data_IF_381183129038
#
_entry.id   IF_381183129038
#
_cell.length_a   1.000
_cell.length_b   1.000
_cell.length_c   1.000
_cell.angle_alpha   90.00
_cell.angle_beta   90.00
_cell.angle_gamma   90.00
#
_symmetry.space_group_name_H-M   'P 1'
#
loop_
_entity.id
_entity.type
_entity.pdbx_description
1 polymer ?
#
# COMPACT_ATOMS: atom_id res chain seq x y z
N UNK A 1 -13.24 2.04 -12.72
CA UNK A 1 -13.23 1.83 -14.23
C UNK A 1 -12.89 2.56 -15.21
N UNK A 2 -13.13 3.85 -15.09
CA UNK A 2 -12.37 4.71 -15.98
C UNK A 2 -10.83 5.49 -15.27
N UNK A 3 -10.66 5.38 -14.60
CA UNK A 3 -9.45 5.39 -13.88
C UNK A 3 -8.20 3.86 -14.25
N UNK A 4 -9.14 2.90 -14.01
CA UNK A 4 -8.34 1.89 -14.10
C UNK A 4 -7.63 1.43 -15.70
N UNK A 5 -8.91 1.58 -17.04
CA UNK A 5 -8.73 1.83 -18.46
C UNK A 5 -7.50 2.92 -18.30
N UNK A 6 -7.29 3.84 -18.00
CA UNK A 6 -6.47 4.83 -18.10
C UNK A 6 -5.24 4.60 -17.75
N UNK A 7 -5.06 4.02 -16.25
CA UNK A 7 -3.62 3.23 -16.14
C UNK A 7 -3.08 2.03 -16.67
N UNK A 8 -4.34 1.27 -17.42
CA UNK A 8 -3.65 -0.37 -18.30
C UNK A 8 -3.44 0.46 -19.74
N UNK A 9 -4.26 2.04 -20.41
CA UNK A 9 -3.29 2.25 -21.49
C UNK A 9 -1.85 3.27 -21.44
N UNK A 10 -1.91 4.06 -19.93
CA UNK A 10 -0.38 4.48 -20.28
C UNK A 10 0.51 3.06 -19.56
N UNK A 11 0.60 2.12 -19.03
CA UNK A 11 1.21 0.99 -18.53
C UNK A 11 1.52 0.44 -20.23
N UNK A 12 0.95 0.21 -21.16
CA UNK A 12 0.71 -0.21 -22.17
C UNK A 12 1.86 0.91 -23.26
N UNK A 13 2.19 2.27 -22.96
CA UNK A 13 2.45 3.11 -23.64
C UNK A 13 3.90 2.69 -23.36
N UNK A 14 4.22 2.23 -22.43
CA UNK A 14 5.83 2.56 -21.77
C UNK A 14 6.72 1.59 -22.64
N UNK A 15 5.92 0.35 -23.20
CA UNK A 15 6.45 -0.61 -23.71
C UNK A 15 7.22 -1.12 -22.75
N UNK A 16 7.96 -1.26 -21.83
CA UNK A 16 8.52 -2.07 -20.85
C UNK A 16 7.55 -3.09 -20.37
N UNK A 17 6.33 -2.96 -19.83
CA UNK A 17 5.66 -3.26 -19.12
C UNK A 17 4.76 -4.72 -19.87
N UNK A 18 5.11 -5.78 -19.42
CA UNK A 18 4.68 -7.45 -20.27
C UNK A 18 3.38 -7.38 -19.93
N UNK A 19 2.58 -7.50 -19.00
CA UNK A 19 1.16 -7.55 -18.26
C UNK A 19 0.95 -6.96 -17.01
N UNK A 20 0.07 -6.68 -16.67
CA UNK A 20 -1.17 -6.07 -15.76
C UNK A 20 -1.75 -6.86 -14.91
N UNK A 21 -2.40 -6.02 -13.97
CA UNK A 21 -3.19 -6.61 -13.68
C UNK A 21 -4.00 -5.81 -12.05
N UNK A 22 -5.05 -5.62 -12.16
CA UNK A 22 -5.59 -4.70 -11.10
C UNK A 22 -6.85 -5.09 -9.98
N UNK A 23 -7.00 -4.85 -8.89
CA UNK A 23 -8.32 -5.00 -8.43
C UNK A 23 -9.44 -4.58 -8.92
N UNK A 24 -9.82 -4.12 -10.04
CA UNK A 24 -10.87 -4.23 -10.55
C UNK A 24 -11.24 -4.81 -11.56
N UNK A 25 -9.80 -5.59 -12.64
CA UNK A 25 -9.68 -6.53 -13.32
C UNK A 25 -8.49 -7.60 -12.54
N UNK A 26 -9.21 -8.10 -11.56
CA UNK A 26 -8.16 -9.32 -11.26
C UNK A 26 -8.10 -10.83 -11.60
N UNK A 27 -7.24 -10.13 -13.05
CA UNK A 27 -6.46 -11.16 -13.76
C UNK A 27 -5.56 -10.24 -14.53
N UNK A 28 -4.79 -11.17 -15.59
CA UNK A 28 -3.31 -10.92 -15.86
C UNK A 28 -3.86 -10.54 -17.08
N UNK A 29 -3.48 -9.52 -17.83
CA UNK A 29 -3.74 -8.53 -19.02
C UNK A 29 -2.76 -7.92 -19.94
N UNK A 30 -1.96 -8.97 -20.11
CA UNK A 30 -0.68 -9.06 -21.56
C UNK A 30 -0.62 -7.54 -22.25
N UNK A 31 -0.05 -6.82 -21.77
CA UNK A 31 0.27 -5.44 -22.66
C UNK A 31 1.26 -5.68 -23.92
N UNK A 32 2.44 -5.99 -23.90
CA UNK A 32 3.30 -6.34 -24.47
C UNK A 32 4.05 -7.45 -24.52
N UNK A 33 4.34 -8.25 -25.28
CA UNK A 33 4.81 -9.69 -24.65
C UNK A 33 6.50 -9.70 -24.76
N UNK A 34 6.96 -8.76 -25.44
CA UNK A 34 8.41 -8.48 -24.78
C UNK A 34 8.77 -7.50 -23.48
N UNK A 35 7.96 -6.96 -23.27
CA UNK A 35 7.88 -6.29 -21.63
C UNK A 35 8.93 -7.20 -20.60
N UNK A 36 9.36 -6.77 -19.68
CA UNK A 36 10.24 -7.05 -18.94
C UNK A 36 9.68 -7.17 -17.51
N UNK A 37 8.73 -6.39 -17.22
CA UNK A 37 7.78 -5.87 -16.05
C UNK A 37 6.45 -6.47 -16.24
N UNK A 38 6.01 -6.93 -14.77
CA UNK A 38 4.68 -7.18 -14.15
C UNK A 38 4.23 -6.15 -13.50
N UNK A 39 2.86 -5.07 -13.61
CA UNK A 39 2.55 -4.09 -12.73
C UNK A 39 1.20 -4.75 -11.68
N UNK A 40 1.15 -4.64 -10.98
CA UNK A 40 0.03 -4.72 -9.88
C UNK A 40 -0.62 -3.68 -9.18
N UNK A 41 -1.90 -3.34 -9.08
CA UNK A 41 -2.27 -2.15 -8.86
C UNK A 41 -3.76 -2.46 -8.00
N UNK A 42 -4.24 -1.26 -7.57
CA UNK A 42 -5.29 -0.49 -6.66
C UNK A 42 -5.53 0.80 -7.41
N UNK A 43 -6.78 1.30 -8.35
CA UNK A 43 -6.56 2.05 -9.19
C UNK A 43 -7.04 3.19 -8.27
N UNK A 44 -7.85 2.73 -7.83
CA UNK A 44 -8.46 4.40 -6.40
C UNK A 44 -8.90 3.11 -5.29
N UNK A 45 -7.98 3.10 -4.45
CA UNK A 45 -8.07 3.09 -2.94
C UNK A 45 -9.07 4.17 -2.24
N UNK A 46 -9.83 4.06 -1.55
CA UNK A 46 -10.73 4.42 -0.54
C UNK A 46 -12.25 5.08 -1.79
N UNK A 47 -12.18 4.02 -2.53
CA UNK A 47 -13.91 4.74 -3.60
C UNK A 47 -14.94 4.83 -2.73
N UNK A 48 -15.31 4.11 -1.91
CA UNK A 48 -16.02 4.17 -0.62
C UNK A 48 -16.42 5.62 -0.14
N UNK A 49 -15.32 6.46 0.03
CA UNK A 49 -15.01 7.60 1.01
C UNK A 49 -15.00 9.01 0.19
N UNK A 50 -15.16 8.80 -1.02
CA UNK A 50 -14.98 9.67 -2.15
C UNK A 50 -15.79 10.88 -2.54
N UNK A 51 -17.04 10.40 -2.07
CA UNK A 51 -18.82 10.96 -1.83
C UNK A 51 -18.53 11.86 -1.17
N UNK A 52 -17.97 11.84 0.66
CA UNK A 52 -17.83 12.47 1.45
C UNK A 52 -16.81 13.33 1.28
N UNK A 53 -16.34 13.55 0.11
CA UNK A 53 -14.54 14.37 -0.10
C UNK A 53 -13.69 14.41 0.53
N UNK A 54 -13.65 12.79 0.88
CA UNK A 54 -12.41 12.47 1.75
C UNK A 54 -11.19 12.27 0.61
N UNK A 55 -9.65 12.21 1.07
CA UNK A 55 -8.62 11.88 -0.05
C UNK A 55 -8.68 10.68 -0.30
N UNK A 56 -8.15 9.96 -1.40
CA UNK A 56 -8.29 8.88 -2.19
C UNK A 56 -7.26 8.74 -2.52
N UNK A 57 -6.65 7.28 -3.34
CA UNK A 57 -5.03 6.98 -3.71
C UNK A 57 -5.03 6.01 -4.00
N UNK A 58 -4.18 5.84 -5.25
CA UNK A 58 -3.83 4.76 -6.16
C UNK A 58 -2.32 3.68 -5.35
N UNK A 59 -2.82 2.60 -5.31
CA UNK A 59 -1.24 1.93 -5.46
C UNK A 59 -0.93 1.17 -6.03
N UNK A 60 0.70 1.11 -6.14
CA UNK A 60 1.09 0.14 -7.28
C UNK A 60 2.38 -0.64 -6.64
N UNK A 61 2.21 -2.08 -7.78
CA UNK A 61 3.78 -2.91 -7.22
C UNK A 61 4.86 -2.94 -8.59
N UNK A 62 6.11 -3.07 -8.63
CA UNK A 62 6.43 -3.70 -10.16
C UNK A 62 7.14 -5.18 -9.48
N UNK A 63 7.29 -5.79 -10.46
CA UNK A 63 7.43 -6.88 -10.44
C UNK A 63 8.51 -7.24 -11.54
N UNK A 64 9.67 -8.30 -11.41
CA UNK A 64 10.15 -8.46 -12.51
C UNK A 64 9.29 -10.12 -13.21
N UNK A 65 9.42 -9.97 -14.29
CA UNK A 65 8.61 -11.38 -15.14
C UNK A 65 9.81 -12.10 -15.19
N UNK A 66 9.00 -13.16 -15.18
CA UNK A 66 10.13 -14.63 -14.89
C UNK A 66 9.39 -15.68 -15.57
N UNK A 67 10.92 -15.86 -16.35
CA UNK A 67 10.55 -16.87 -17.84
C UNK A 67 10.03 -18.45 -17.48
N UNK A 68 9.04 -18.78 -18.55
CA UNK A 68 9.32 -19.58 -18.29
C UNK A 68 7.29 -20.17 -17.45
N UNK A 69 6.41 -19.34 -16.77
CA UNK A 69 5.44 -19.14 -15.97
C UNK A 69 4.38 -18.89 -17.62
N UNK A 70 2.94 -19.91 -18.02
CA UNK A 70 2.18 -19.43 -18.34
C UNK A 70 1.59 -17.87 -18.07
N UNK A 71 0.88 -17.44 -19.19
CA UNK A 71 0.35 -16.29 -18.64
C UNK A 71 -0.74 -15.61 -17.62
N UNK A 72 -1.43 -16.82 -17.12
CA UNK A 72 -2.30 -16.91 -16.23
C UNK A 72 -1.80 -16.70 -14.67
N UNK A 73 -0.88 -17.75 -14.51
CA UNK A 73 0.14 -18.06 -13.64
C UNK A 73 0.75 -17.34 -12.86
N UNK A 74 1.52 -16.06 -13.74
CA UNK A 74 2.20 -15.12 -13.73
C UNK A 74 2.85 -14.64 -12.35
N UNK A 75 1.71 -14.19 -11.35
CA UNK A 75 1.39 -14.10 -10.03
C UNK A 75 1.13 -14.85 -8.77
N UNK A 76 1.12 -16.06 -9.29
CA UNK A 76 1.11 -17.23 -8.28
C UNK A 76 2.95 -17.83 -7.73
N UNK A 77 2.18 -18.18 -6.32
CA UNK A 77 3.66 -18.25 -5.84
C UNK A 77 5.03 -17.09 -5.55
N UNK A 78 4.72 -15.96 -6.18
CA UNK A 78 5.65 -15.12 -5.71
C UNK A 78 4.60 -14.09 -3.80
N UNK A 79 6.02 -13.83 -3.81
CA UNK A 79 6.10 -13.40 -2.83
C UNK A 79 5.65 -11.53 -2.28
N UNK A 80 6.48 -10.81 -1.10
CA UNK A 80 6.65 -9.34 -1.10
C UNK A 80 7.81 -9.11 -1.40
N UNK A 81 8.74 -10.51 -1.18
CA UNK A 81 10.25 -9.85 -1.60
C UNK A 81 10.55 -10.36 -3.05
N UNK A 82 9.46 -10.45 -3.88
CA UNK A 82 10.14 -10.39 -5.62
C UNK A 82 9.73 -9.22 -6.12
N UNK A 83 8.51 -7.96 -5.25
CA UNK A 83 8.60 -7.06 -5.87
C UNK A 83 9.76 -6.27 -5.79
N UNK A 84 9.90 -5.35 -6.94
CA UNK A 84 11.33 -4.53 -7.25
C UNK A 84 11.44 -3.17 -7.15
N UNK A 85 9.58 -2.35 -7.44
CA UNK A 85 9.49 -0.95 -6.85
C UNK A 85 7.89 -0.81 -6.23
N UNK A 86 7.53 0.20 -5.86
CA UNK A 86 5.92 -0.01 -5.32
C UNK A 86 6.04 1.65 -5.11
N UNK A 87 4.87 2.39 -5.68
CA UNK A 87 4.21 3.60 -5.33
C UNK A 87 2.83 3.58 -4.69
N UNK A 88 2.98 4.39 -3.87
CA UNK A 88 1.69 5.07 -3.29
C UNK A 88 1.26 6.44 -3.50
N UNK A 89 0.48 6.45 -4.29
CA UNK A 89 0.24 7.80 -4.38
C UNK A 89 -1.23 8.49 -3.55
N UNK A 90 -1.46 9.22 -3.20
CA UNK A 90 -2.47 10.05 -2.77
C UNK A 90 -3.10 11.27 -3.07
N UNK A 91 -4.66 11.53 -3.47
CA UNK A 91 -5.21 12.63 -4.30
C UNK A 91 -5.84 13.40 -3.07
N UNK A 92 -5.49 14.70 -2.76
CA UNK A 92 -6.13 14.94 -1.33
C UNK A 92 -5.96 16.47 -1.43
N UNK A 93 -5.57 17.39 -0.95
CA UNK A 93 -5.82 19.13 -0.38
C UNK A 93 -4.17 19.02 -1.57
N UNK A 94 -3.17 18.03 -1.83
CA UNK A 94 -2.33 18.06 -2.32
C UNK A 94 -1.91 16.24 -2.95
N UNK A 95 -1.58 16.59 -4.65
CA UNK A 95 -1.33 15.67 -5.06
C UNK A 95 -0.19 15.00 -4.97
N UNK A 96 0.29 13.68 -4.13
CA UNK A 96 1.67 13.54 -3.71
C UNK A 96 1.62 11.73 -3.82
N UNK A 97 3.29 11.35 -3.99
CA UNK A 97 3.60 10.10 -4.08
C UNK A 97 4.25 9.78 -3.06
N UNK A 98 4.34 8.47 -2.35
CA UNK A 98 5.35 7.63 -1.72
C UNK A 98 6.34 6.53 -2.60
N UNK A 99 7.50 6.85 -3.47
CA UNK A 99 7.95 5.55 -4.16
C UNK A 99 9.11 5.26 -3.71
N UNK A 100 9.08 4.20 -3.58
CA UNK A 100 10.80 3.38 -3.68
C UNK A 100 11.99 3.64 -4.94
N UNK A 101 12.93 4.73 -4.27
CA UNK A 101 13.85 5.06 -5.44
C UNK A 101 14.91 3.52 -5.48
N UNK A 102 14.59 2.99 -6.47
CA UNK A 102 15.75 1.61 -6.76
C UNK A 102 17.37 2.22 -7.02
N UNK A 103 17.16 3.28 -7.81
CA UNK A 103 18.63 3.98 -8.11
C UNK A 103 19.45 3.99 -6.49
N UNK A 104 18.89 4.83 -5.32
CA UNK A 104 18.85 5.07 -4.22
C UNK A 104 18.88 4.03 -2.67
N UNK A 105 18.04 2.88 -3.12
CA UNK A 105 17.93 2.25 -2.47
C UNK A 105 17.34 3.01 -1.16
N UNK A 106 16.03 3.88 -1.33
CA UNK A 106 15.43 4.65 -0.34
C UNK A 106 13.95 4.73 -0.98
N UNK A 107 12.81 5.40 0.32
CA UNK A 107 11.54 5.44 0.13
C UNK A 107 11.69 7.04 -0.07
N UNK A 108 11.04 7.66 -0.88
CA UNK A 108 10.73 9.28 -1.11
C UNK A 108 9.36 9.66 -0.92
N UNK A 109 8.98 10.82 -0.67
CA UNK A 109 8.02 11.12 -1.00
C UNK A 109 8.67 12.65 -2.39
N UNK A 110 6.94 12.78 -3.74
CA UNK A 110 7.42 13.25 -4.34
C UNK A 110 6.17 14.08 -4.50
N UNK A 111 5.91 15.04 -4.91
CA UNK A 111 4.08 15.98 -4.75
C UNK A 111 4.60 16.31 -6.67
N UNK A 112 3.18 16.62 -7.10
CA UNK A 112 2.70 16.91 -8.13
C UNK A 112 2.44 18.56 -8.21
N UNK A 113 3.46 19.53 -8.91
CA UNK A 113 3.11 20.91 -8.67
C UNK A 113 3.03 21.21 -10.55
N UNK A 114 2.24 22.27 -10.15
CA UNK A 114 1.90 23.05 -11.74
C UNK A 114 3.36 23.90 -11.78
N UNK A 115 3.79 24.18 -12.65
CA UNK A 115 4.98 25.16 -13.30
C UNK A 115 4.90 25.78 -14.06
N UNK A 116 4.74 27.31 -14.08
CA UNK A 116 4.73 28.41 -14.90
C UNK A 116 5.13 27.86 -16.48
N UNK A 117 5.12 28.27 -17.43
CA UNK A 117 5.44 28.42 -18.58
C UNK A 117 6.58 29.57 -18.24
N UNK A 118 7.84 28.90 -19.08
CA UNK A 118 9.31 30.10 -18.79
C UNK A 118 8.63 31.12 -20.03
N UNK A 119 8.57 31.16 -20.91
CA UNK A 119 8.13 32.10 -22.08
C UNK A 119 6.44 32.19 -22.00
N UNK A 120 5.91 33.10 -22.48
CA UNK A 120 4.71 33.40 -22.92
C UNK A 120 4.02 32.43 -24.43
N UNK A 121 5.21 31.88 -24.85
CA UNK A 121 4.76 30.98 -25.61
C UNK A 121 4.78 29.50 -25.79
N UNK A 122 5.22 29.27 -24.03
CA UNK A 122 5.01 28.17 -23.31
C UNK A 122 3.50 27.60 -22.66
N UNK A 123 3.55 26.17 -22.60
CA UNK A 123 2.09 26.03 -21.91
C UNK A 123 2.86 26.07 -20.26
N UNK A 124 2.24 25.67 -19.68
CA UNK A 124 2.25 25.59 -17.73
C UNK A 124 2.02 23.81 -18.18
N UNK A 125 2.86 23.50 -17.53
CA UNK A 125 3.31 21.91 -17.50
C UNK A 125 3.20 21.48 -15.66
N UNK A 126 3.08 20.15 -15.49
CA UNK A 126 2.83 19.58 -14.72
C UNK A 126 3.97 18.49 -14.07
N UNK A 127 5.23 18.93 -13.09
CA UNK A 127 5.79 18.14 -12.66
C UNK A 127 6.13 17.18 -11.57
N UNK A 128 6.34 16.62 -11.23
CA UNK A 128 6.46 15.29 -10.22
C UNK A 128 8.47 16.29 -9.74
N UNK A 129 7.88 16.89 -8.29
CA UNK A 129 8.82 16.80 -7.47
C UNK A 129 9.21 16.67 -6.37
N UNK A 130 11.04 16.30 -5.68
CA UNK A 130 11.01 15.82 -4.68
C UNK A 130 10.28 17.01 -3.32
N UNK A 131 9.75 15.98 -2.67
CA UNK A 131 9.47 16.50 -1.58
C UNK A 131 9.74 15.99 -0.17
N UNK A 132 10.31 14.97 0.01
CA UNK A 132 11.47 14.35 0.95
C UNK A 132 11.90 13.30 0.74
N UNK A 133 13.62 13.13 0.98
CA UNK A 133 14.08 11.98 0.64
C UNK A 133 14.12 11.32 2.12
N UNK A 134 14.50 9.83 1.39
CA UNK A 134 14.78 9.09 2.79
C UNK A 134 14.06 8.70 3.46
N UNK A 135 12.90 8.66 3.53
CA UNK A 135 11.99 8.37 4.88
C UNK A 135 12.22 7.43 5.83
N UNK A 136 12.69 7.35 7.08
CA UNK A 136 12.74 6.59 7.55
C UNK A 136 11.59 6.58 8.67
N UNK A 137 11.26 5.73 9.08
CA UNK A 137 9.93 5.02 9.75
C UNK A 137 10.38 4.65 11.47
N UNK A 138 10.13 5.35 12.57
CA UNK A 138 10.72 5.38 13.73
C UNK A 138 10.02 3.70 14.24
N UNK A 139 10.88 3.46 15.54
CA UNK A 139 10.62 2.56 16.25
C UNK A 139 9.29 2.38 16.55
N UNK A 140 9.13 3.31 17.46
CA UNK A 140 7.57 3.93 18.38
C UNK A 140 6.80 5.18 17.66
N UNK A 141 5.52 4.71 18.21
CA UNK A 141 4.43 6.10 17.93
C UNK A 141 3.33 6.44 18.86
N UNK A 142 3.25 7.19 18.84
CA UNK A 142 1.60 7.73 19.41
C UNK A 142 0.49 7.75 18.56
N UNK A 143 0.20 7.33 17.60
CA UNK A 143 -0.42 7.57 16.69
C UNK A 143 -0.85 6.10 15.77
N UNK A 144 -2.51 5.88 15.62
CA UNK A 144 -2.78 4.60 15.47
C UNK A 144 -4.16 4.62 14.20
N UNK A 145 -4.19 4.13 13.59
CA UNK A 145 -5.26 4.08 12.32
C UNK A 145 -5.56 3.10 12.35
N UNK A 146 -7.10 2.20 13.07
CA UNK A 146 -7.86 1.30 12.88
C UNK A 146 -9.11 0.93 11.45
N UNK A 147 -8.36 0.54 11.19
CA UNK A 147 -9.50 0.20 9.35
C UNK A 147 -10.75 -0.57 9.74
N UNK A 148 -10.37 -1.92 10.52
CA UNK A 148 -11.43 -2.89 10.88
C UNK A 148 -11.93 -2.74 12.42
N UNK A 149 -12.17 -1.74 12.80
CA UNK A 149 -12.49 -2.16 13.84
C UNK A 149 -13.87 -3.01 14.44
N UNK A 150 -14.97 -2.64 13.94
CA UNK A 150 -16.11 -3.97 13.63
C UNK A 150 -15.41 -5.49 14.48
N UNK A 151 -13.97 -5.88 14.09
CA UNK A 151 -13.19 -6.93 14.64
C UNK A 151 -13.04 -7.17 15.52
N UNK A 152 -12.69 -6.22 16.38
CA UNK A 152 -12.26 -5.63 17.53
C UNK A 152 -13.37 -6.74 18.82
N UNK A 153 -14.55 -6.46 18.23
CA UNK A 153 -15.86 -6.86 19.12
C UNK A 153 -16.15 -8.71 19.43
N UNK A 154 -14.79 -9.16 17.97
CA UNK A 154 -14.82 -10.49 17.71
C UNK A 154 -13.65 -11.50 17.77
N UNK A 155 -12.21 -10.28 18.23
CA UNK A 155 -11.07 -10.54 18.01
C UNK A 155 -10.71 -10.52 19.09
N UNK A 156 -10.12 -11.05 20.34
CA UNK A 156 -10.03 -10.53 21.60
C UNK A 156 -8.72 -9.69 21.63
N UNK A 157 -7.86 -10.60 21.42
CA UNK A 157 -6.65 -9.89 20.73
C UNK A 157 -6.48 -8.63 20.40
N UNK A 158 -7.44 -8.93 18.93
CA UNK A 158 -7.13 -6.64 18.53
C UNK A 158 -7.95 -5.98 19.78
N UNK A 159 -9.09 -6.68 20.05
CA UNK A 159 -9.89 -5.87 21.33
C UNK A 159 -8.89 -5.03 22.14
N UNK A 160 -7.97 -5.82 22.48
CA UNK A 160 -7.04 -5.69 23.57
C UNK A 160 -5.96 -5.33 23.77
N UNK A 161 -5.74 -5.36 22.25
CA UNK A 161 -4.57 -3.68 21.43
C UNK A 161 -5.16 -2.72 21.14
N UNK A 162 -6.57 -2.48 20.77
CA UNK A 162 -7.14 -0.90 20.32
C UNK A 162 -7.53 -0.55 22.13
N UNK A 163 -7.97 -0.78 22.93
CA UNK A 163 -7.94 -0.33 24.15
C UNK A 163 -6.72 0.07 24.62
N UNK A 164 -5.68 -1.15 24.44
CA UNK A 164 -4.39 -0.50 24.98
C UNK A 164 -3.60 0.90 24.41
N UNK A 165 -3.98 1.35 23.16
CA UNK A 165 -3.79 2.54 22.50
C UNK A 165 -4.59 3.53 23.08
N UNK A 166 -6.06 3.09 23.29
CA UNK A 166 -6.76 4.51 23.67
C UNK A 166 -6.58 4.63 25.22
N UNK A 167 -6.15 3.83 26.08
CA UNK A 167 -5.95 3.73 27.33
C UNK A 167 -4.23 4.30 27.74
N UNK A 168 -3.46 4.02 26.48
CA UNK A 168 -2.21 4.98 26.64
C UNK A 168 -2.07 6.67 25.89
N UNK A 169 -3.08 6.85 25.31
CA UNK A 169 -3.21 8.50 24.93
C UNK A 169 -3.00 8.40 23.47
N UNK A 170 -2.97 7.52 22.78
CA UNK A 170 -2.37 7.66 21.36
C UNK A 170 -3.44 8.38 20.70
N UNK A 171 -2.90 9.21 19.58
CA UNK A 171 -4.19 9.53 18.83
C UNK A 171 -4.36 8.92 17.16
N UNK A 172 -5.48 9.01 17.49
CA UNK A 172 -6.67 8.09 16.27
C UNK A 172 -6.73 9.24 14.77
N UNK A 173 -6.03 8.70 13.95
CA UNK A 173 -6.12 9.38 12.71
C UNK A 173 -6.20 8.33 11.52
N UNK A 174 -7.63 8.47 11.42
CA UNK A 174 -8.49 6.83 10.51
C UNK A 174 -9.20 7.78 9.19
N UNK A 175 -9.04 7.93 7.89
CA UNK A 175 -9.64 8.68 7.21
C UNK A 175 -10.98 7.56 6.42
N UNK A 176 -10.53 6.19 6.45
CA UNK A 176 -11.14 5.03 5.64
C UNK A 176 -11.08 4.88 4.69
N UNK A 177 -9.55 5.29 3.89
CA UNK A 177 -8.56 5.22 2.35
C UNK A 177 -7.46 4.73 3.07
N UNK A 178 -7.02 3.72 3.21
CA UNK A 178 -6.20 3.10 3.39
C UNK A 178 -4.50 3.74 2.92
N UNK A 179 -4.64 3.94 1.52
CA UNK A 179 -3.53 4.91 0.63
C UNK A 179 -3.31 6.33 1.84
N UNK A 180 -4.00 6.44 2.44
CA UNK A 180 -4.15 8.26 2.30
C UNK A 180 -3.51 7.78 4.01
N UNK A 181 -4.21 7.05 4.65
CA UNK A 181 -3.65 6.91 6.25
C UNK A 181 -2.28 5.81 6.31
N UNK A 182 -1.76 4.89 5.38
CA UNK A 182 -0.93 4.79 5.38
C UNK A 182 0.24 5.65 4.52
N UNK A 183 0.02 6.75 3.86
CA UNK A 183 0.44 7.97 3.41
C UNK A 183 0.38 8.73 4.84
N UNK A 184 0.34 8.72 5.84
CA UNK A 184 0.54 9.48 7.13
C UNK A 184 1.23 8.82 7.70
N UNK A 185 1.80 7.83 7.84
CA UNK A 185 3.19 7.45 8.48
C UNK A 185 4.42 7.59 8.09
N UNK A 186 4.32 7.56 6.80
CA UNK A 186 5.25 8.32 5.54
C UNK A 186 5.71 9.52 5.91
N UNK A 187 4.84 10.34 5.76
CA UNK A 187 4.91 11.39 6.21
C UNK A 187 5.53 12.33 7.82
N UNK A 188 4.63 11.45 8.39
CA UNK A 188 5.07 11.90 10.09
C UNK A 188 6.53 11.09 10.68
N UNK A 189 6.91 9.81 10.03
CA UNK A 189 7.81 9.37 10.03
C UNK A 189 7.34 7.90 11.10
N UNK A 190 6.35 7.53 11.42
CA UNK A 190 5.94 6.69 12.61
C UNK A 190 4.12 6.77 12.57
N UNK A 191 3.69 5.94 12.94
CA UNK A 191 2.50 5.82 13.31
C UNK A 191 2.29 3.73 12.64
N UNK A 192 0.98 3.62 13.39
CA UNK A 192 0.62 1.75 12.92
C UNK A 192 -0.89 2.13 12.40
N UNK A 193 -1.26 1.17 11.25
CA UNK A 193 -2.40 0.78 10.21
C UNK A 193 -2.32 -0.57 10.47
N UNK A 194 -3.49 -0.78 11.01
CA UNK A 194 -4.73 -2.30 11.25
C UNK A 194 -5.51 -2.22 10.80
N UNK A 195 -5.46 -3.60 10.02
CA UNK A 195 -7.09 -4.15 9.86
C UNK A 195 -7.25 -5.65 9.70
N UNK A 196 -7.76 -5.80 10.68
CA UNK A 196 -7.75 -7.21 11.07
C UNK A 196 -8.71 -7.55 11.14
N UNK A 197 -9.16 -9.20 10.87
CA UNK A 197 -10.50 -9.78 10.87
C UNK A 197 -10.89 -10.78 11.85
N UNK A 198 -12.11 -11.02 11.96
CA UNK A 198 -12.59 -12.31 12.85
C UNK A 198 -13.38 -13.16 11.68
N UNK A 199 -13.08 -13.97 11.87
CA UNK A 199 -13.75 -14.57 10.67
C UNK A 199 -14.71 -15.97 11.36
N UNK A 200 -16.33 -16.16 10.90
CA UNK A 200 -16.54 -16.20 9.73
C UNK A 200 -17.25 -14.21 9.64
N UNK A 201 -17.63 -13.53 10.79
CA UNK A 201 -18.80 -12.88 11.00
C UNK A 201 -17.70 -11.32 10.21
N UNK A 202 -16.29 -10.83 10.79
CA UNK A 202 -15.72 -10.41 10.16
C UNK A 202 -14.48 -10.74 8.91
N UNK A 203 -14.79 -10.92 8.10
CA UNK A 203 -13.70 -11.25 7.02
C UNK A 203 -12.55 -10.21 6.97
N UNK A 204 -11.42 -10.47 6.13
CA UNK A 204 -10.43 -9.96 6.10
C UNK A 204 -11.00 -9.47 4.58
N UNK A 205 -10.60 -7.35 4.35
CA UNK A 205 -11.08 -6.77 3.45
C UNK A 205 -9.80 -6.68 2.11
N UNK A 206 -8.83 -6.20 2.45
CA UNK A 206 -7.69 -5.95 1.65
C UNK A 206 -6.88 -6.97 0.60
N UNK A 207 -6.78 -6.35 -0.33
CA UNK A 207 -6.28 -7.80 -1.20
C UNK A 207 -4.97 -7.56 -0.89
N UNK A 208 -4.27 -8.73 -0.88
CA UNK A 208 -2.46 -8.85 -0.78
C UNK A 208 -1.70 -8.43 -1.95
N UNK A 209 -2.40 -9.00 -2.93
CA UNK A 209 -1.84 -8.06 -4.55
C UNK A 209 -1.36 -7.19 -4.67
N UNK A 210 -2.58 -5.97 -4.71
CA UNK A 210 -2.69 -4.96 -5.08
C UNK A 210 -2.95 -3.42 -4.01
N UNK A 211 -2.70 -4.03 -2.31
CA UNK A 211 -2.84 -3.47 -1.70
C UNK A 211 -1.93 -3.45 -0.80
N UNK A 212 -1.92 -4.62 0.28
CA UNK A 212 -1.12 -4.97 1.08
C UNK A 212 0.53 -5.64 1.13
N UNK A 213 0.54 -6.04 0.24
CA UNK A 213 2.25 -6.41 -0.38
C UNK A 213 3.00 -4.71 -0.95
N UNK A 214 2.22 -4.73 -2.00
CA UNK A 214 2.96 -2.81 -2.32
C UNK A 214 2.67 -2.02 -0.93
N UNK A 215 2.26 -1.24 -0.25
CA UNK A 215 2.18 -0.68 0.89
C UNK A 215 3.33 -1.61 1.82
N UNK A 216 3.54 -2.74 2.36
CA UNK A 216 4.40 -3.53 2.88
C UNK A 216 5.42 -3.33 2.71
N UNK A 217 5.49 -3.05 1.38
CA UNK A 217 7.35 -3.01 0.57
C UNK A 217 7.44 -1.76 1.04
N UNK A 218 6.76 -0.88 0.80
CA UNK A 218 7.27 0.97 0.99
C UNK A 218 7.99 1.05 2.63
N UNK A 219 6.76 0.44 3.56
CA UNK A 219 6.94 0.27 4.86
C UNK A 219 8.54 -0.25 5.13
N UNK A 220 8.54 -1.37 4.71
CA UNK A 220 9.49 -2.15 5.66
C UNK A 220 11.10 -1.43 4.63
N UNK A 221 10.95 -0.77 3.43
CA UNK A 221 11.91 0.12 2.97
C UNK A 221 12.17 1.04 3.56
N UNK A 222 11.38 2.06 4.42
CA UNK A 222 11.30 2.92 4.86
C UNK A 222 11.88 2.60 6.17
N UNK A 223 12.39 1.36 6.90
CA UNK A 223 12.62 0.85 8.10
C UNK A 223 11.69 0.30 8.98
N UNK A 224 10.40 0.35 8.51
CA UNK A 224 8.98 -0.35 9.56
C UNK A 224 8.88 -1.38 9.60
N UNK A 225 7.83 -2.16 10.31
CA UNK A 225 7.63 -3.77 9.66
C UNK A 225 5.96 -3.48 9.54
N UNK A 226 5.80 -5.28 8.83
CA UNK A 226 4.61 -6.02 8.03
C UNK A 226 4.10 -6.78 8.82
N UNK A 227 2.77 -7.18 9.03
CA UNK A 227 2.42 -8.68 9.67
C UNK A 227 1.26 -8.96 9.28
N UNK A 228 0.22 -9.94 9.24
CA UNK A 228 -1.15 -9.94 8.88
C UNK A 228 -1.26 -10.29 10.56
N UNK A 229 -0.83 -10.08 11.35
CA UNK A 229 -1.37 -10.45 12.94
C UNK A 229 -0.45 -11.34 13.63
N UNK A 230 0.16 -12.60 12.59
CA UNK A 230 0.68 -13.61 12.93
C UNK A 230 2.07 -13.63 12.32
N UNK A 231 2.47 -13.86 11.21
CA UNK A 231 3.40 -13.55 10.09
C UNK A 231 3.67 -12.24 9.14
N UNK A 232 5.40 -12.57 9.43
CA UNK A 232 5.59 -11.30 8.20
C UNK A 232 4.90 -11.23 6.59
N UNK A 233 4.29 -10.24 6.83
CA UNK A 233 3.43 -9.99 5.27
C UNK A 233 4.12 -10.02 4.03
N UNK A 234 5.64 -9.80 4.14
CA UNK A 234 6.41 -10.42 2.99
C UNK A 234 6.81 -11.32 2.65
N UNK A 235 6.06 -12.42 3.47
CA UNK A 235 6.14 -13.55 3.25
C UNK A 235 4.81 -14.39 3.13
N UNK A 236 3.67 -13.63 2.39
CA UNK A 236 2.84 -14.30 2.11
C UNK A 236 3.03 -14.88 0.65
N UNK A 237 2.65 -15.61 0.37
CA UNK A 237 2.59 -16.11 -1.30
C UNK A 237 1.12 -15.63 -2.10
N UNK A 238 1.27 -15.15 -2.73
CA UNK A 238 0.15 -15.35 -3.61
C UNK A 238 -0.41 -16.42 -4.50
N UNK A 239 -1.36 -17.29 -4.04
CA UNK A 239 -2.13 -17.92 -4.12
C UNK A 239 -2.98 -18.08 -5.03
N UNK A 240 -3.85 -17.05 -5.31
CA UNK A 240 -4.87 -16.27 -6.10
C UNK A 240 -4.99 -14.70 -6.21
N UNK A 241 -5.52 -14.21 -7.39
CA UNK A 241 -5.07 -12.80 -7.71
C UNK A 241 -6.59 -11.80 -6.86
N UNK A 242 -7.50 -12.77 -5.92
CA UNK A 242 -8.16 -12.11 -5.19
C UNK A 242 -8.29 -12.57 -4.11
N UNK A 243 -6.97 -12.25 -3.83
CA UNK A 243 -6.72 -13.22 -2.32
C UNK A 243 -6.56 -11.94 -1.61
N UNK A 244 -7.19 -12.27 -0.18
CA UNK A 244 -6.96 -11.28 0.76
C UNK A 244 -6.49 -11.67 2.38
N UNK A 245 -6.06 -10.62 3.02
CA UNK A 245 -4.98 -11.02 4.46
C UNK A 245 -5.32 -9.81 5.64
N UNK A 246 -5.29 -9.97 6.34
CA UNK A 246 -5.47 -9.32 8.11
C UNK A 246 -3.43 -8.29 7.52
N UNK A 247 -3.86 -7.24 7.80
CA UNK A 247 -2.51 -6.22 7.70
C UNK A 247 -2.47 -5.17 8.89
N UNK A 248 -1.17 -5.49 9.18
CA UNK A 248 -0.43 -4.53 10.63
C UNK A 248 0.11 -4.40 10.11
N UNK A 249 0.71 -2.88 9.98
CA UNK A 249 1.95 -1.93 9.26
C UNK A 249 2.77 -0.79 10.36
N UNK A 250 3.84 -0.39 10.08
CA UNK A 250 4.21 1.17 10.72
C UNK A 250 5.56 0.85 11.33
N UNK A 251 5.33 1.23 12.67
CA UNK A 251 6.33 1.63 13.69
C UNK A 251 6.65 0.07 14.46
N UNK A 252 7.76 -0.76 14.24
CA UNK A 252 8.20 -2.01 14.87
C UNK A 252 7.65 -2.52 16.14
N UNK A 253 7.68 -1.32 17.20
CA UNK A 253 7.66 -1.79 18.23
C UNK A 253 6.05 -1.82 17.99
N UNK A 254 4.85 -1.15 17.79
CA UNK A 254 3.42 -1.39 17.78
C UNK A 254 3.24 -2.57 16.89
N UNK A 255 3.67 -2.67 15.73
CA UNK A 255 3.71 -3.60 15.11
C UNK A 255 3.37 -5.04 15.41
N UNK A 256 5.06 -5.24 16.37
CA UNK A 256 5.10 -6.21 17.27
C UNK A 256 4.29 -6.72 18.50
N UNK A 257 3.69 -5.40 19.72
CA UNK A 257 2.44 -5.28 20.25
C UNK A 257 1.64 -5.72 20.09
N UNK A 258 0.79 -5.50 19.20
CA UNK A 258 -0.55 -6.16 17.87
C UNK A 258 -0.11 -7.51 17.93
N UNK A 259 0.97 -8.06 17.06
CA UNK A 259 0.88 -9.17 17.15
C UNK A 259 1.04 -10.22 18.34
N UNK A 260 1.27 -9.55 19.68
CA UNK A 260 1.81 -10.12 21.07
C UNK A 260 0.57 -10.16 21.47
N UNK A 261 -0.63 -9.27 21.64
CA UNK A 261 -1.94 -9.09 21.95
C UNK A 261 -2.84 -10.30 20.97
N UNK A 262 -2.37 -10.41 19.56
CA UNK A 262 -3.08 -11.25 18.71
C UNK A 262 -3.30 -13.09 18.95
N UNK A 263 -1.49 -13.21 19.36
CA UNK A 263 -0.91 -14.09 19.30
C UNK A 263 -1.01 -14.49 20.83
N UNK A 264 -0.57 -13.80 21.50
CA UNK A 264 -0.42 -14.73 22.98
C UNK A 264 1.08 -14.48 23.11
N UNK A 265 1.55 -13.99 21.95
CA UNK A 265 3.38 -15.03 21.95
C UNK A 265 4.06 -13.82 22.10
N UNK A 266 5.10 -13.07 22.87
CA UNK A 266 6.09 -11.76 22.79
C UNK A 266 6.88 -12.62 21.55
N UNK A 267 7.35 -11.30 20.97
CA UNK A 267 8.01 -11.25 19.78
C UNK A 267 9.43 -10.51 19.68
#
# INVERSE_FOLDING_TARGET
MHTDSLIFEALKKTGVVYAAASEETPKMVVLNPHGEFIVTFDPLDGSSVIDANFAVGSIFAIWKRKEGLGDVEHMLGFTGKDIIGACLASFGSRTVAVVYNTIHNRVDEIGLHRRPAKDVHDKDYWAWIDQRKNIVIKPSTKTFSPGNIKASALNEGYGKCLDYWIKNGYTLRYSGCMASDCFHIFVKGEGIFSSVSAPPKVPSRLRVLYENLPIAFLIVKAGGWASDGVNKLMRITVTEYAQKSDIIIGSKEEVGRAQEFITGVKY
#
